data_IF_093740937219
#
_entry.id   IF_093740937219
#
_cell.length_a   1.000
_cell.length_b   1.000
_cell.length_c   1.000
_cell.angle_alpha   90.00
_cell.angle_beta   90.00
_cell.angle_gamma   90.00
#
_symmetry.space_group_name_H-M   'P 1'
#
loop_
_entity.id
_entity.type
_entity.pdbx_description
1 polymer ?
#
# COMPACT_ATOMS: atom_id res chain seq x y z
N UNK A 1 24.16 37.82 -10.48
CA UNK A 1 23.29 38.59 -10.16
C UNK A 1 22.28 37.07 -9.66
N UNK A 2 22.03 37.03 -8.08
CA UNK A 2 20.95 35.72 -7.92
C UNK A 2 19.72 36.52 -8.04
N UNK A 3 19.11 35.85 -8.59
CA UNK A 3 17.42 36.56 -8.34
C UNK A 3 16.91 35.73 -7.30
N UNK A 4 16.49 37.03 -6.25
CA UNK A 4 16.08 36.63 -5.16
C UNK A 4 14.57 35.86 -5.58
N UNK A 5 14.26 34.91 -5.35
CA UNK A 5 12.83 34.74 -5.66
C UNK A 5 11.80 35.22 -4.30
N UNK A 6 11.20 36.40 -4.51
CA UNK A 6 10.42 37.02 -3.45
C UNK A 6 8.99 36.45 -3.92
N UNK A 7 8.83 35.39 -2.81
CA UNK A 7 8.21 34.04 -2.21
C UNK A 7 7.30 35.06 -1.40
N UNK A 8 5.75 35.14 -1.96
CA UNK A 8 4.66 36.06 -1.16
C UNK A 8 4.45 35.16 -0.11
N UNK A 9 4.04 35.83 1.10
CA UNK A 9 2.67 35.48 2.00
C UNK A 9 1.74 34.87 1.42
N UNK A 10 0.86 35.72 0.35
CA UNK A 10 0.05 34.69 -0.18
C UNK A 10 0.43 33.64 -1.14
N UNK A 11 1.75 33.16 -1.74
CA UNK A 11 2.28 32.53 -2.29
C UNK A 11 2.66 31.42 -1.30
N UNK A 12 2.97 31.28 -0.30
CA UNK A 12 3.40 30.62 0.78
C UNK A 12 2.02 29.86 1.05
N UNK A 13 0.89 30.57 1.66
CA UNK A 13 -0.27 30.30 2.30
C UNK A 13 -1.03 29.11 1.04
N UNK A 14 -0.87 29.44 -0.46
CA UNK A 14 -1.62 29.01 -1.48
C UNK A 14 -1.02 27.56 -1.24
N UNK A 15 0.45 27.36 -1.23
CA UNK A 15 1.16 26.03 -0.93
C UNK A 15 0.68 25.49 0.16
N UNK A 16 0.70 26.28 0.93
CA UNK A 16 -0.09 25.13 2.18
C UNK A 16 -1.13 24.33 2.39
N UNK A 17 -2.20 25.47 1.54
CA UNK A 17 -3.70 24.89 1.65
C UNK A 17 -3.52 23.70 0.40
N UNK A 18 -2.92 23.28 -0.52
CA UNK A 18 -2.67 22.55 -1.53
C UNK A 18 -2.19 21.10 -0.73
N UNK A 19 -1.15 21.47 0.25
CA UNK A 19 -0.65 20.69 1.17
C UNK A 19 -1.40 20.02 1.82
N UNK A 20 -2.06 20.71 2.80
CA UNK A 20 -3.61 20.25 3.49
C UNK A 20 -4.44 19.49 2.95
N UNK A 21 -4.84 20.01 1.54
CA UNK A 21 -5.95 19.31 0.75
C UNK A 21 -4.93 17.32 0.72
N UNK A 22 -3.77 17.75 -0.20
CA UNK A 22 -3.18 16.29 -0.54
C UNK A 22 -3.15 15.26 0.83
N UNK A 23 -2.68 16.10 1.83
CA UNK A 23 -2.84 15.09 2.87
C UNK A 23 -4.47 14.98 3.66
N UNK A 24 -5.20 15.59 3.29
CA UNK A 24 -6.71 15.08 3.48
C UNK A 24 -7.35 14.28 2.77
N UNK A 25 -6.34 13.70 1.76
CA UNK A 25 -6.99 13.12 0.45
C UNK A 25 -5.65 12.44 -0.23
N UNK A 26 -5.14 11.41 0.84
CA UNK A 26 -3.76 10.68 0.52
C UNK A 26 -4.10 9.97 -0.78
N UNK A 27 -3.74 9.99 -1.71
CA UNK A 27 -3.78 9.62 -3.19
C UNK A 27 -2.92 8.00 -2.53
N UNK A 28 -2.34 7.39 -1.99
CA UNK A 28 -2.07 6.43 -1.62
C UNK A 28 -2.96 5.20 -1.90
N UNK A 29 -2.76 5.15 -3.00
CA UNK A 29 -3.35 3.75 -3.86
C UNK A 29 -1.67 2.95 -3.35
N UNK A 30 -2.02 2.46 -1.86
CA UNK A 30 -1.04 0.87 -1.88
C UNK A 30 -2.13 -0.06 -2.53
N UNK A 31 -2.08 -0.29 -2.93
CA UNK A 31 -2.41 -1.15 -4.39
C UNK A 31 -1.95 -2.36 -2.96
N UNK A 32 -3.47 -2.67 -2.44
CA UNK A 32 -3.56 -4.03 -1.69
C UNK A 32 -2.37 -5.24 -2.63
N UNK A 33 -1.12 -6.27 -1.81
CA UNK A 33 -0.60 -6.87 -2.60
C UNK A 33 -0.62 -7.97 -2.30
N UNK A 34 -1.25 -9.05 -3.09
CA UNK A 34 -1.32 -10.60 -3.20
C UNK A 34 0.11 -11.06 -2.56
N UNK A 35 -0.25 -12.43 -1.94
CA UNK A 35 0.82 -13.08 -1.60
C UNK A 35 1.89 -13.81 -3.04
N UNK A 36 1.44 -13.40 -4.23
CA UNK A 36 1.79 -13.75 -5.25
C UNK A 36 2.65 -12.14 -6.01
N UNK A 37 2.23 -10.97 -5.22
CA UNK A 37 3.35 -10.16 -5.87
C UNK A 37 4.23 -10.05 -5.04
N UNK A 38 4.34 -10.12 -3.54
CA UNK A 38 5.16 -10.37 -3.24
C UNK A 38 6.53 -11.63 -2.98
N UNK A 39 6.00 -12.68 -4.10
CA UNK A 39 6.83 -13.69 -4.64
C UNK A 39 7.54 -13.31 -5.42
N UNK A 40 6.32 -12.50 -6.29
CA UNK A 40 7.39 -11.92 -7.97
C UNK A 40 8.11 -10.64 -7.28
N UNK A 41 8.25 -10.03 -6.35
CA UNK A 41 8.93 -9.28 -5.75
C UNK A 41 10.34 -9.55 -5.46
N UNK A 42 9.76 -10.98 -4.70
CA UNK A 42 11.68 -10.99 -3.74
C UNK A 42 12.02 -12.62 -4.59
N UNK A 43 11.87 -12.67 -6.29
CA UNK A 43 11.82 -13.65 -6.62
C UNK A 43 12.19 -14.85 -6.58
N UNK A 44 11.17 -15.00 -5.42
CA UNK A 44 10.79 -16.39 -4.77
C UNK A 44 9.92 -16.85 -5.21
N UNK A 45 9.62 -18.42 -4.98
CA UNK A 45 8.59 -19.43 -4.87
C UNK A 45 7.28 -19.09 -4.43
N UNK A 46 6.14 -18.96 -4.42
CA UNK A 46 4.63 -18.49 -3.84
C UNK A 46 4.94 -19.26 -2.22
N UNK A 47 5.30 -20.75 -2.67
CA UNK A 47 5.23 -21.51 -1.24
C UNK A 47 6.14 -20.92 -0.52
N UNK A 48 7.26 -20.78 -1.05
CA UNK A 48 8.60 -20.47 0.45
C UNK A 48 7.87 -18.70 0.48
N UNK A 49 7.42 -17.95 0.12
CA UNK A 49 6.93 -16.57 0.69
C UNK A 49 5.80 -17.07 1.62
N UNK A 50 4.55 -17.98 1.22
CA UNK A 50 3.56 -18.58 1.73
C UNK A 50 3.73 -19.16 3.68
N UNK A 51 5.21 -20.14 3.74
CA UNK A 51 5.59 -20.41 4.56
C UNK A 51 6.38 -19.65 5.53
N UNK A 52 7.10 -18.86 5.10
CA UNK A 52 8.36 -18.52 5.72
C UNK A 52 8.53 -16.81 5.80
N UNK A 53 7.93 -16.04 4.44
CA UNK A 53 8.05 -14.56 4.90
C UNK A 53 6.56 -14.10 5.78
N UNK A 54 5.39 -14.46 4.90
CA UNK A 54 3.82 -13.85 5.46
C UNK A 54 3.72 -13.97 6.80
N UNK A 55 4.15 -15.56 7.59
CA UNK A 55 3.81 -16.43 8.51
C UNK A 55 4.88 -15.23 9.98
N UNK A 56 6.32 -14.46 9.47
CA UNK A 56 7.23 -13.86 10.57
C UNK A 56 6.25 -12.83 10.87
N UNK A 57 6.47 -12.89 12.42
CA UNK A 57 5.29 -12.15 13.16
C UNK A 57 5.61 -10.29 12.87
N UNK A 58 7.04 -10.09 12.33
CA UNK A 58 7.36 -8.93 11.62
C UNK A 58 6.70 -8.06 10.59
N UNK A 59 6.27 -9.62 9.56
CA UNK A 59 5.15 -9.24 8.54
C UNK A 59 4.62 -8.55 8.53
N UNK A 60 3.53 -7.31 7.28
CA UNK A 60 2.73 -6.93 7.72
C UNK A 60 1.22 -7.78 7.84
N UNK A 61 0.81 -7.24 9.07
CA UNK A 61 -0.74 -7.54 9.26
C UNK A 61 -1.60 -7.74 7.57
N UNK A 62 -1.81 -8.93 7.20
CA UNK A 62 -3.28 -9.23 6.31
C UNK A 62 -4.12 -8.36 6.39
N UNK A 63 -4.76 -7.54 5.16
CA UNK A 63 -5.65 -6.52 5.31
C UNK A 63 -7.09 -7.38 5.37
N UNK A 64 -7.99 -7.79 5.78
CA UNK A 64 -9.40 -8.16 5.75
C UNK A 64 -10.02 -7.00 4.37
N UNK A 65 -10.17 -8.41 3.49
CA UNK A 65 -11.01 -7.31 2.17
C UNK A 65 -12.81 -7.86 2.43
N UNK A 66 -13.58 -7.06 2.85
CA UNK A 66 -14.95 -7.31 3.29
C UNK A 66 -15.97 -7.44 1.95
N UNK A 67 -15.76 -8.81 1.69
CA UNK A 67 -16.65 -9.81 0.42
C UNK A 67 -18.19 -8.91 0.31
N UNK A 68 -18.07 -8.41 -0.93
CA UNK A 68 -18.96 -7.64 -2.37
C UNK A 68 -20.51 -7.24 -0.94
N UNK A 69 -21.10 -8.81 0.30
CA UNK A 69 -22.25 -8.85 1.06
C UNK A 69 -21.69 -8.96 2.53
N UNK A 70 -20.69 -8.27 2.89
CA UNK A 70 -20.14 -8.26 4.03
C UNK A 70 -20.01 -9.97 5.01
N UNK A 71 -20.30 -10.30 4.16
CA UNK A 71 -19.70 -12.00 4.15
C UNK A 71 -18.54 -11.79 4.87
N UNK A 72 -17.68 -12.94 5.83
CA UNK A 72 -16.34 -12.68 6.57
C UNK A 72 -15.50 -13.26 5.29
N UNK A 73 -14.27 -12.99 4.83
CA UNK A 73 -13.52 -13.25 3.83
C UNK A 73 -13.13 -15.04 4.19
N UNK A 74 -13.53 -15.83 2.63
CA UNK A 74 -13.07 -16.91 2.58
C UNK A 74 -11.77 -17.05 2.90
N UNK A 75 -11.42 -17.89 3.66
CA UNK A 75 -9.71 -18.56 3.38
C UNK A 75 -9.73 -19.06 1.92
N UNK A 76 -8.76 -18.37 1.35
CA UNK A 76 -8.78 -19.27 -0.17
C UNK A 76 -8.03 -20.87 0.24
N UNK A 77 -9.27 -21.59 -0.81
CA UNK A 77 -8.63 -22.95 -0.49
C UNK A 77 -7.28 -23.27 -1.41
N UNK A 78 -6.54 -23.94 -1.23
CA UNK A 78 -5.00 -24.29 -1.26
C UNK A 78 -5.81 -24.81 -3.03
N UNK A 79 -5.15 -24.62 -3.66
CA UNK A 79 -5.41 -25.07 -5.04
C UNK A 79 -4.52 -26.03 -4.87
N UNK A 80 -5.43 -27.36 -4.95
CA UNK A 80 -4.30 -28.40 -5.46
C UNK A 80 -3.78 -28.71 -6.79
N UNK A 81 -2.05 -28.78 -6.27
CA UNK A 81 -0.88 -29.26 -7.17
C UNK A 81 -1.55 -30.53 -7.80
N UNK A 82 -1.10 -30.60 -9.33
CA UNK A 82 -1.02 -31.50 -9.97
C UNK A 82 0.28 -31.61 -10.74
#
# INVERSE_FOLDING_TARGET
>A
METQNIVTNEQVFEKLCAIEELLLSPQIEKGLWSIKDVANYMDLSYRHVYENIVTDPRFPAPVDIPGKDGAKPKKDPIPNSV
#
